data_IF_763701281644
#
_entry.id   IF_763701281644
#
_cell.length_a   1.000
_cell.length_b   1.000
_cell.length_c   1.000
_cell.angle_alpha   90.00
_cell.angle_beta   90.00
_cell.angle_gamma   90.00
#
_symmetry.space_group_name_H-M   'P 1'
#
loop_
_entity.id
_entity.type
_entity.pdbx_description
1 polymer ?
#
# COMPACT_ATOMS: atom_id res chain seq x y z
N UNK A 1 2.32 -5.79 4.04
CA UNK A 1 2.54 -6.87 3.10
C UNK A 1 3.98 -6.24 2.22
N UNK A 2 4.85 -7.47 2.71
CA UNK A 2 6.21 -7.36 2.15
C UNK A 2 6.88 -7.52 0.72
N UNK A 3 7.93 -6.12 0.36
CA UNK A 3 8.18 -6.62 -0.96
C UNK A 3 9.17 -8.05 -0.96
N UNK A 4 9.04 -8.71 -2.00
CA UNK A 4 9.52 -9.43 -2.37
C UNK A 4 10.32 -9.41 -4.01
N UNK A 5 11.02 -9.87 -3.80
CA UNK A 5 11.80 -9.43 -5.18
C UNK A 5 12.11 -10.73 -6.22
N UNK A 6 11.11 -10.52 -7.19
CA UNK A 6 11.86 -11.95 -7.97
C UNK A 6 13.06 -11.74 -9.06
N UNK A 7 13.30 -13.26 -9.56
CA UNK A 7 14.59 -13.12 -10.26
C UNK A 7 14.23 -11.96 -11.93
N UNK A 8 15.35 -10.88 -11.86
CA UNK A 8 15.24 -9.84 -13.51
C UNK A 8 14.38 -11.41 -14.39
N UNK A 9 14.05 -10.89 -15.25
CA UNK A 9 13.86 -11.71 -16.70
C UNK A 9 14.81 -11.21 -17.69
N UNK A 10 14.79 -11.73 -18.61
CA UNK A 10 15.78 -11.80 -19.44
C UNK A 10 16.16 -10.26 -20.20
N UNK A 11 15.62 -9.17 -19.69
CA UNK A 11 16.02 -8.26 -20.31
C UNK A 11 16.19 -7.36 -19.33
N UNK A 12 16.03 -7.45 -17.98
CA UNK A 12 16.69 -6.76 -16.77
C UNK A 12 15.69 -6.12 -16.07
N UNK A 13 14.48 -6.57 -16.31
CA UNK A 13 13.08 -6.14 -16.02
C UNK A 13 12.58 -7.24 -14.57
N UNK A 14 12.03 -6.56 -13.51
CA UNK A 14 12.00 -7.22 -12.24
C UNK A 14 10.79 -7.26 -11.78
N UNK A 15 9.99 -8.57 -11.85
CA UNK A 15 8.34 -8.17 -11.21
C UNK A 15 8.76 -8.05 -9.31
N UNK A 16 7.33 -7.48 -9.35
CA UNK A 16 7.74 -6.84 -8.16
C UNK A 16 6.38 -8.00 -7.56
N UNK A 17 6.83 -8.77 -6.49
CA UNK A 17 5.81 -9.81 -5.88
C UNK A 17 5.29 -8.84 -4.23
N UNK A 18 4.16 -9.04 -4.33
CA UNK A 18 3.71 -8.81 -2.75
C UNK A 18 3.00 -9.90 -2.01
N UNK A 19 3.91 -10.22 -0.94
CA UNK A 19 3.61 -11.46 0.45
C UNK A 19 2.67 -10.39 1.46
N UNK A 20 1.95 -11.42 1.54
CA UNK A 20 1.16 -11.32 3.01
C UNK A 20 2.09 -11.63 4.30
N UNK A 21 2.95 -10.82 5.40
CA UNK A 21 3.94 -10.85 5.96
C UNK A 21 3.29 -11.55 7.14
N UNK A 22 2.12 -10.30 7.72
CA UNK A 22 1.76 -9.90 8.99
C UNK A 22 0.57 -9.06 9.29
N UNK A 23 -0.57 -9.52 9.92
CA UNK A 23 -0.96 -9.41 10.52
C UNK A 23 -0.96 -8.12 11.47
N UNK A 24 -1.62 -6.44 11.25
CA UNK A 24 -1.47 -5.36 12.28
C UNK A 24 -2.51 -5.00 13.03
N UNK A 25 -2.48 -4.28 13.96
CA UNK A 25 -3.95 -4.04 14.86
C UNK A 25 -3.31 -2.37 14.50
N UNK A 26 -4.53 -1.75 13.66
CA UNK A 26 -4.65 -0.26 13.01
C UNK A 26 -5.77 0.22 13.20
N UNK A 27 -6.10 1.44 13.65
CA UNK A 27 -7.07 2.08 12.80
C UNK A 27 -6.68 2.63 11.50
N UNK A 28 -7.79 3.10 10.46
CA UNK A 28 -8.25 3.37 9.99
C UNK A 28 -9.42 4.24 9.71
N UNK A 29 -8.80 5.87 8.85
CA UNK A 29 -9.34 6.72 8.75
C UNK A 29 -9.58 7.18 7.59
N UNK A 30 -10.44 6.83 6.59
CA UNK A 30 -10.82 7.72 4.88
C UNK A 30 -11.11 9.46 5.40
N UNK A 31 -9.91 9.92 4.61
CA UNK A 31 -10.08 11.37 4.53
C UNK A 31 -11.27 11.90 3.99
N UNK A 32 -10.94 11.31 2.49
CA UNK A 32 -11.79 12.01 1.31
C UNK A 32 -11.56 11.13 0.10
N UNK A 33 -12.35 10.85 -0.78
CA UNK A 33 -12.60 10.34 -2.43
C UNK A 33 -11.32 11.54 -3.24
N UNK A 34 -10.61 10.86 -4.01
CA UNK A 34 -9.95 11.66 -4.99
C UNK A 34 -9.94 11.12 -6.48
N UNK A 35 -9.83 12.16 -7.13
CA UNK A 35 -9.86 11.72 -8.54
C UNK A 35 -8.09 12.14 -9.09
N UNK A 36 -7.31 11.20 -9.38
CA UNK A 36 -6.42 11.49 -9.71
C UNK A 36 -5.67 11.22 -11.12
N UNK A 37 -5.10 12.10 -12.13
CA UNK A 37 -3.92 11.31 -13.46
C UNK A 37 -3.34 10.28 -13.23
N UNK A 38 -2.89 9.17 -13.10
CA UNK A 38 -2.35 8.44 -13.92
C UNK A 38 -1.86 8.04 -15.10
N UNK A 39 -1.08 8.31 -15.48
CA UNK A 39 -0.37 7.65 -17.15
C UNK A 39 -1.77 8.31 -17.59
N UNK A 40 -1.80 10.04 -17.34
CA UNK A 40 -2.96 9.80 -18.49
C UNK A 40 -4.37 9.87 -18.29
N UNK A 41 -4.88 9.08 -17.60
CA UNK A 41 -5.77 8.32 -17.64
C UNK A 41 -6.44 8.57 -15.96
N UNK A 42 -7.90 9.09 -15.95
CA UNK A 42 -8.54 9.85 -14.64
C UNK A 42 -8.57 8.18 -13.73
N UNK A 43 -7.97 8.35 -12.61
CA UNK A 43 -8.12 7.29 -11.61
C UNK A 43 -9.22 7.99 -10.23
N UNK A 44 -10.05 6.95 -10.05
CA UNK A 44 -10.72 7.25 -8.70
C UNK A 44 -10.15 6.42 -7.64
N UNK A 45 -10.08 7.14 -6.07
CA UNK A 45 -9.72 6.45 -4.81
C UNK A 45 -9.74 7.16 -3.84
N UNK A 46 -9.52 6.63 -2.53
CA UNK A 46 -9.55 7.59 -1.17
C UNK A 46 -8.09 7.71 -1.01
N UNK A 47 -8.25 8.62 -0.18
CA UNK A 47 -7.31 9.13 1.16
C UNK A 47 -7.52 8.47 2.34
N UNK A 48 -6.61 8.01 3.20
CA UNK A 48 -6.74 7.44 4.39
C UNK A 48 -5.73 7.87 5.10
N UNK A 49 -5.43 8.19 6.49
CA UNK A 49 -4.62 7.93 7.26
C UNK A 49 -4.96 6.64 7.94
N UNK A 50 -3.73 5.74 8.17
CA UNK A 50 -3.80 4.32 8.98
C UNK A 50 -3.25 4.71 10.15
N UNK A 51 -3.21 4.30 11.72
CA UNK A 51 -2.24 4.40 12.42
C UNK A 51 -2.01 2.95 13.29
N UNK A 52 -0.94 2.54 12.84
CA UNK A 52 -0.89 1.11 13.62
C UNK A 52 0.24 1.11 14.99
N UNK A 53 -0.22 0.63 15.65
CA UNK A 53 0.25 0.64 17.37
C UNK A 53 1.35 -0.40 17.45
N UNK A 54 2.51 0.03 18.24
CA UNK A 54 3.73 -0.96 17.95
C UNK A 54 5.14 -0.70 17.32
N UNK A 55 4.87 0.61 16.37
CA UNK A 55 5.66 0.68 15.68
C UNK A 55 6.36 -1.14 14.89
N UNK A 56 5.61 -1.33 13.95
CA UNK A 56 6.07 -2.18 12.83
C UNK A 56 6.90 -1.50 11.97
N UNK A 57 8.07 -2.09 12.01
CA UNK A 57 8.90 -2.18 10.39
C UNK A 57 8.32 -1.70 9.13
N UNK A 58 7.54 -0.74 9.01
CA UNK A 58 6.37 -0.65 8.08
C UNK A 58 7.41 0.58 6.98
N UNK A 59 7.33 0.37 6.27
CA UNK A 59 8.31 1.24 4.72
C UNK A 59 7.42 1.74 3.74
N UNK A 60 7.64 2.92 3.03
CA UNK A 60 6.56 3.31 2.07
C UNK A 60 6.69 2.41 0.82
N UNK A 61 7.40 1.23 0.80
CA UNK A 61 7.33 0.38 -0.17
C UNK A 61 6.50 -0.58 0.10
N UNK A 62 6.11 -0.89 1.21
CA UNK A 62 5.09 -1.89 2.05
C UNK A 62 3.50 -1.42 1.78
N UNK A 63 2.64 -2.43 1.70
CA UNK A 63 1.40 -2.03 1.02
C UNK A 63 0.78 -2.79 2.21
N UNK A 64 -0.63 -2.18 2.33
CA UNK A 64 -1.37 -2.71 4.18
C UNK A 64 -3.10 -2.82 3.04
N UNK A 65 -3.21 -4.67 3.45
CA UNK A 65 -4.54 -4.80 2.51
C UNK A 65 -5.59 -4.71 3.59
N UNK A 66 -6.45 -4.26 3.90
CA UNK A 66 -7.93 -4.48 4.80
C UNK A 66 -8.48 -5.85 5.19
N UNK A 67 -9.34 -5.86 5.44
CA UNK A 67 -10.27 -7.09 5.74
C UNK A 67 -11.40 -7.08 4.87
N UNK A 68 -11.64 -5.65 3.89
CA UNK A 68 -12.41 -5.73 2.62
C UNK A 68 -11.63 -6.10 1.24
N UNK A 69 -10.42 -6.34 1.19
CA UNK A 69 -9.21 -6.67 0.21
C UNK A 69 -9.14 -5.49 -0.40
N UNK A 70 -9.11 -4.50 0.21
CA UNK A 70 -8.60 -2.84 -0.35
C UNK A 70 -7.26 -2.81 -0.09
N UNK A 71 -6.70 -2.85 -1.43
CA UNK A 71 -4.81 -2.39 -1.03
C UNK A 71 -4.58 -0.75 -1.02
N UNK A 72 -3.85 -0.36 -0.05
CA UNK A 72 -3.51 0.90 0.60
C UNK A 72 -2.06 1.05 0.23
N UNK A 73 -1.47 1.65 -0.51
CA UNK A 73 -0.19 2.51 -0.88
C UNK A 73 0.15 3.56 0.36
N UNK A 74 1.21 3.09 0.84
CA UNK A 74 1.85 3.95 1.54
C UNK A 74 2.24 5.08 1.05
N UNK A 75 2.09 5.98 1.16
CA UNK A 75 2.58 7.54 0.38
C UNK A 75 4.08 8.00 1.13
N UNK A 76 3.23 8.36 2.08
CA UNK A 76 4.31 8.51 3.66
C UNK A 76 4.46 8.08 4.80
N UNK A 77 4.98 8.26 5.31
CA UNK A 77 5.29 7.34 6.87
C UNK A 77 5.70 8.36 7.86
N UNK A 78 5.29 8.31 9.01
CA UNK A 78 5.49 9.10 10.15
C UNK A 78 5.64 8.54 11.09
N UNK A 79 6.23 8.25 12.57
CA UNK A 79 6.77 8.21 13.51
C UNK A 79 6.38 8.95 14.82
N UNK A 80 5.34 8.62 15.45
CA UNK A 80 5.26 9.63 16.90
C UNK A 80 4.24 8.28 18.25
N UNK A 81 4.66 8.86 18.89
CA UNK A 81 3.95 8.29 20.36
C UNK A 81 3.55 6.56 20.32
N UNK A 82 4.58 5.92 19.76
CA UNK A 82 4.88 4.17 19.59
C UNK A 82 3.52 4.28 18.63
N UNK A 83 3.50 4.65 17.58
CA UNK A 83 2.53 4.42 16.45
C UNK A 83 3.51 4.75 15.23
N UNK A 84 3.36 4.02 14.36
CA UNK A 84 3.32 4.40 12.82
C UNK A 84 2.41 4.93 12.33
N UNK A 85 2.33 6.44 11.53
CA UNK A 85 1.12 6.77 10.41
C UNK A 85 1.72 6.61 10.01
N UNK A 86 0.47 6.43 8.91
CA UNK A 86 0.43 6.52 7.06
C UNK A 86 -0.30 7.38 6.43
N UNK A 87 0.01 7.98 6.07
CA UNK A 87 -0.65 8.71 4.34
C UNK A 87 -0.58 7.84 3.56
N UNK A 88 -2.00 7.39 3.25
CA UNK A 88 -2.12 6.05 1.95
C UNK A 88 -3.24 6.59 1.22
N UNK A 89 -3.04 5.96 0.13
CA UNK A 89 -3.75 6.05 -0.76
C UNK A 89 -4.37 4.85 -1.78
N UNK A 90 -5.73 4.29 -1.88
CA UNK A 90 -5.87 3.09 -2.75
C UNK A 90 -7.37 3.54 -3.98
N UNK A 91 -6.63 3.09 -5.05
CA UNK A 91 -7.18 3.06 -6.37
C UNK A 91 -8.81 2.14 -5.86
N UNK A 92 -9.76 3.03 -6.45
CA UNK A 92 -11.27 2.05 -6.92
C UNK A 92 -11.11 1.06 -7.70
N UNK A 93 -10.49 1.20 -8.53
CA UNK A 93 -10.32 -0.04 -9.84
C UNK A 93 -9.30 0.47 -10.63
N UNK A 94 -8.67 -0.37 -11.69
CA UNK A 94 -7.62 -0.12 -12.03
C UNK A 94 -6.15 -0.49 -11.65
N UNK A 95 -5.97 -0.74 -10.04
CA UNK A 95 -4.25 -1.16 -10.20
C UNK A 95 -4.19 -2.33 -10.88
N UNK A 96 -4.04 -2.99 -12.29
CA UNK A 96 -3.61 -3.82 -12.65
C UNK A 96 -2.46 -4.00 -12.44
N UNK A 97 -1.36 -3.47 -12.20
CA UNK A 97 0.10 -3.46 -12.37
C UNK A 97 0.96 -4.37 -10.59
N UNK A 98 -0.10 -5.07 -10.69
CA UNK A 98 0.89 -5.32 -9.28
C UNK A 98 0.10 -7.24 -9.11
N UNK A 99 1.61 -8.15 -8.90
CA UNK A 99 0.95 -9.15 -9.09
C UNK A 99 1.12 -9.39 -7.14
N UNK A 100 0.02 -9.78 -6.71
CA UNK A 100 -0.42 -10.26 -5.38
C UNK A 100 0.05 -12.34 -5.52
N UNK A 101 1.51 -12.61 -5.26
CA UNK A 101 1.87 -13.70 -5.03
C UNK A 101 1.39 -14.53 -4.17
N UNK A 102 0.54 -16.12 -4.20
CA UNK A 102 0.02 -17.04 -2.76
C UNK A 102 1.41 -17.21 -1.88
#
# INVERSE_FOLDING_TARGET
>A
MIYDKSEPDDIGNVSLCYRADAWLWCNLQETQGQITDVNGSPQTGARAIITVTGYPALTALDMLKDTSDQIWRIETLYYANNNTICDCFRFDSGFEDFVICD
#
